data_IF_058180513197
#
_entry.id   IF_058180513197
#
_cell.length_a   1.000
_cell.length_b   1.000
_cell.length_c   1.000
_cell.angle_alpha   90.00
_cell.angle_beta   90.00
_cell.angle_gamma   90.00
#
_symmetry.space_group_name_H-M   'P 1'
#
loop_
_entity.id
_entity.type
_entity.pdbx_description
1 polymer ?
#
# COMPACT_ATOMS: atom_id res chain seq x y z
N UNK A 1 23.04 7.13 27.17
CA UNK A 1 22.39 6.39 26.43
C UNK A 1 23.59 5.36 24.84
N UNK A 2 23.72 4.24 24.81
CA UNK A 2 24.94 3.33 24.97
C UNK A 2 25.01 3.48 23.18
N UNK A 3 24.93 4.58 22.58
CA UNK A 3 25.77 5.00 21.14
C UNK A 3 26.01 3.75 19.84
N UNK A 4 25.30 3.09 20.25
CA UNK A 4 25.30 1.77 19.13
C UNK A 4 24.68 1.96 17.51
N UNK A 5 25.57 2.79 16.75
CA UNK A 5 25.12 2.92 15.81
C UNK A 5 25.16 1.89 14.70
N UNK A 6 25.49 1.00 15.21
CA UNK A 6 25.59 -0.78 14.15
C UNK A 6 24.33 -1.47 14.02
N UNK A 7 23.70 -1.12 12.62
CA UNK A 7 22.78 -2.37 12.44
C UNK A 7 22.29 -3.34 12.73
N UNK A 8 23.72 -4.45 12.59
CA UNK A 8 23.75 -5.59 12.99
C UNK A 8 23.01 -5.80 14.17
N UNK A 9 23.35 -5.19 15.12
CA UNK A 9 22.58 -5.46 16.65
C UNK A 9 20.83 -4.80 16.76
N UNK A 10 20.55 -5.05 15.89
CA UNK A 10 18.93 -4.33 15.75
C UNK A 10 18.54 -5.48 14.78
N UNK A 11 19.26 -6.02 13.86
CA UNK A 11 18.65 -6.57 12.67
C UNK A 11 19.17 -8.56 13.11
N UNK A 12 19.57 -8.86 13.89
CA UNK A 12 19.68 -10.06 15.01
C UNK A 12 18.66 -10.29 15.77
N UNK A 13 18.09 -9.58 17.03
CA UNK A 13 16.70 -9.46 17.46
C UNK A 13 15.87 -10.02 16.77
N UNK A 14 15.80 -8.68 15.88
CA UNK A 14 14.59 -8.71 14.99
C UNK A 14 14.34 -10.03 13.83
N UNK A 15 15.10 -10.95 14.00
CA UNK A 15 15.15 -11.98 12.52
C UNK A 15 14.62 -13.27 13.58
N UNK A 16 14.93 -13.31 15.54
CA UNK A 16 13.88 -14.02 16.71
C UNK A 16 12.90 -13.27 16.92
N UNK A 17 12.02 -11.99 16.62
CA UNK A 17 11.76 -11.43 16.82
C UNK A 17 10.61 -12.13 15.50
N UNK A 18 10.78 -11.82 14.64
CA UNK A 18 9.92 -12.53 13.49
C UNK A 18 9.70 -13.98 13.64
N UNK A 19 10.72 -15.08 14.33
CA UNK A 19 10.30 -16.25 14.16
C UNK A 19 9.21 -16.46 15.74
N UNK A 20 9.41 -15.86 16.49
CA UNK A 20 8.54 -15.81 17.82
C UNK A 20 7.02 -15.52 17.60
N UNK A 21 6.88 -14.57 16.81
CA UNK A 21 5.91 -14.11 16.24
C UNK A 21 5.40 -15.01 15.15
N UNK A 22 5.75 -15.41 14.43
CA UNK A 22 5.79 -16.40 13.39
C UNK A 22 4.92 -17.92 14.02
N UNK A 23 5.46 -18.14 15.39
CA UNK A 23 5.25 -19.26 16.23
C UNK A 23 4.01 -19.07 17.07
N UNK A 24 3.72 -17.40 17.13
CA UNK A 24 2.67 -17.15 18.29
C UNK A 24 1.35 -17.13 17.97
N UNK A 25 1.15 -17.35 16.20
CA UNK A 25 -0.02 -16.83 15.48
C UNK A 25 -0.37 -15.57 15.08
N UNK A 26 0.44 -14.63 14.90
CA UNK A 26 0.09 -13.34 14.72
C UNK A 26 0.74 -13.71 13.57
N UNK A 27 0.54 -12.15 12.45
CA UNK A 27 1.30 -12.18 10.97
C UNK A 27 2.82 -11.63 11.44
N UNK A 28 3.80 -12.63 10.97
CA UNK A 28 5.08 -12.14 10.41
C UNK A 28 5.65 -10.73 10.13
N UNK A 29 5.24 -10.05 9.49
CA UNK A 29 4.31 -8.60 8.90
C UNK A 29 4.83 -7.78 10.33
N UNK A 30 3.86 -7.81 11.16
CA UNK A 30 3.76 -7.42 12.19
C UNK A 30 5.39 -7.09 12.93
N UNK A 31 5.91 -8.32 13.12
CA UNK A 31 7.39 -8.05 13.14
C UNK A 31 8.55 -7.09 12.82
N UNK A 32 8.42 -7.17 11.06
CA UNK A 32 9.30 -6.09 10.71
C UNK A 32 8.77 -4.47 10.79
N UNK A 33 7.58 -4.00 11.25
CA UNK A 33 6.99 -3.27 11.87
C UNK A 33 7.52 -2.91 13.33
N UNK A 34 7.44 -3.43 13.73
CA UNK A 34 7.49 -3.16 15.31
C UNK A 34 9.35 -3.50 15.61
N UNK A 35 10.03 -4.07 14.49
CA UNK A 35 11.96 -3.47 14.32
C UNK A 35 11.96 -2.36 13.98
N UNK A 36 11.38 -1.90 13.07
CA UNK A 36 11.40 -0.50 12.29
C UNK A 36 11.04 0.42 13.68
N UNK A 37 10.09 0.33 14.24
CA UNK A 37 9.85 1.08 15.78
C UNK A 37 11.08 1.19 16.63
N UNK A 38 12.12 0.60 16.74
CA UNK A 38 13.11 0.01 18.05
C UNK A 38 14.41 0.44 17.35
N UNK A 39 14.30 0.75 15.41
CA UNK A 39 15.95 1.18 15.46
C UNK A 39 15.94 2.66 15.36
N UNK A 40 16.52 3.59 15.91
CA UNK A 40 16.97 4.80 16.40
C UNK A 40 16.68 5.39 15.01
N UNK A 41 16.16 6.73 14.98
CA UNK A 41 16.12 8.15 14.29
C UNK A 41 17.08 9.47 15.11
N UNK A 42 17.39 9.95 14.00
CA UNK A 42 18.17 11.19 14.87
C UNK A 42 17.32 12.44 13.81
N UNK A 43 17.48 14.01 14.54
CA UNK A 43 17.08 15.20 14.29
C UNK A 43 17.97 15.76 13.37
N UNK A 44 18.98 15.45 12.88
CA UNK A 44 20.04 15.49 12.50
C UNK A 44 20.27 15.62 10.68
N UNK A 45 21.08 15.95 10.35
CA UNK A 45 21.28 16.11 8.51
C UNK A 45 22.40 14.93 8.21
N UNK A 46 22.91 14.22 8.96
CA UNK A 46 23.44 13.36 9.53
C UNK A 46 22.74 11.72 9.39
N UNK A 47 22.66 11.26 8.24
CA UNK A 47 22.12 9.52 7.97
C UNK A 47 21.90 9.08 9.59
N UNK A 48 21.13 8.77 9.89
CA UNK A 48 20.42 7.91 11.02
C UNK A 48 20.54 6.40 10.66
N UNK A 49 20.98 5.54 11.69
CA UNK A 49 20.76 4.04 11.41
C UNK A 49 19.27 3.58 10.51
N UNK A 50 18.02 4.20 11.29
CA UNK A 50 16.68 3.76 10.29
C UNK A 50 16.93 4.14 8.81
N UNK A 51 17.52 5.54 8.57
CA UNK A 51 17.56 6.09 7.33
C UNK A 51 18.53 5.16 6.29
N UNK A 52 19.58 4.46 7.30
CA UNK A 52 20.83 3.72 6.11
C UNK A 52 20.31 2.59 5.90
N UNK A 53 19.21 2.11 6.97
CA UNK A 53 19.04 0.72 6.64
C UNK A 53 17.30 0.77 5.48
N UNK A 54 16.58 2.10 5.43
CA UNK A 54 15.60 2.35 4.70
C UNK A 54 16.27 2.68 3.23
N UNK A 55 17.00 3.18 2.81
CA UNK A 55 18.28 3.26 2.05
C UNK A 55 18.42 2.03 1.20
N UNK A 56 19.05 1.17 1.82
CA UNK A 56 19.33 0.05 1.51
C UNK A 56 18.50 -1.11 0.93
N UNK A 57 17.47 -1.26 2.02
CA UNK A 57 15.99 -2.10 1.49
C UNK A 57 15.28 -1.40 0.54
N UNK A 58 15.19 -0.23 0.18
CA UNK A 58 14.60 0.30 -1.27
C UNK A 58 14.83 -0.23 -2.43
N UNK A 59 15.69 -0.02 -2.46
CA UNK A 59 16.54 -0.90 -3.66
C UNK A 59 15.86 -2.52 -4.22
N UNK A 60 16.27 -3.60 -3.08
CA UNK A 60 15.90 -4.96 -3.40
C UNK A 60 14.56 -4.46 -2.74
N UNK A 61 13.65 -4.17 -2.04
CA UNK A 61 11.76 -4.03 -1.79
C UNK A 61 11.49 -3.66 -3.26
N UNK A 62 11.87 -2.69 -3.91
CA UNK A 62 11.20 -2.48 -5.22
C UNK A 62 11.64 -2.89 -6.26
N UNK A 63 12.54 -3.36 -6.10
CA UNK A 63 13.56 -3.86 -7.65
C UNK A 63 12.95 -5.45 -7.66
N UNK A 64 13.67 -6.15 -6.66
CA UNK A 64 13.12 -7.51 -6.48
C UNK A 64 11.81 -8.11 -5.37
N UNK A 65 11.99 -7.67 -4.84
CA UNK A 65 10.82 -8.45 -3.25
C UNK A 65 9.13 -7.81 -3.86
N UNK A 66 8.64 -6.80 -4.20
CA UNK A 66 8.23 -6.22 -4.96
C UNK A 66 7.39 -7.09 -5.79
N UNK A 67 8.00 -7.27 -7.63
CA UNK A 67 7.82 -7.84 -8.41
C UNK A 67 7.89 -9.27 -7.87
N UNK A 68 8.72 -9.75 -7.32
CA UNK A 68 8.34 -11.26 -6.85
C UNK A 68 7.31 -11.55 -6.07
N UNK A 69 6.92 -11.04 -5.50
CA UNK A 69 5.72 -11.35 -4.31
C UNK A 69 4.67 -10.91 -5.60
N UNK A 70 4.29 -9.37 -6.44
CA UNK A 70 3.37 -9.38 -7.18
C UNK A 70 3.59 -10.97 -8.22
N UNK A 71 4.69 -11.42 -8.91
CA UNK A 71 4.32 -12.19 -9.52
C UNK A 71 3.67 -13.18 -8.84
N UNK A 72 4.64 -13.64 -7.71
CA UNK A 72 4.04 -15.18 -7.04
C UNK A 72 2.52 -15.02 -6.78
N UNK A 73 1.83 -14.03 -6.27
CA UNK A 73 0.58 -13.90 -5.82
C UNK A 73 -0.62 -13.69 -7.08
N UNK A 74 -0.17 -13.12 -8.56
CA UNK A 74 -0.97 -12.42 -9.19
C UNK A 74 -0.53 -13.88 -10.05
N UNK A 75 0.03 -14.87 -9.80
CA UNK A 75 -0.54 -16.07 -10.97
C UNK A 75 -1.30 -16.66 -10.71
N UNK A 76 -2.57 -16.40 -11.40
CA UNK A 76 -4.03 -16.60 -11.48
C UNK A 76 -4.43 -17.19 -12.71
N UNK A 77 -4.59 -18.58 -12.40
CA UNK A 77 -5.16 -19.76 -13.50
C UNK A 77 -6.74 -18.80 -13.45
N UNK A 78 -6.98 -18.38 -15.15
CA UNK A 78 -8.03 -17.53 -15.61
C UNK A 78 -9.24 -18.82 -15.60
N UNK A 79 -9.94 -18.72 -14.65
CA UNK A 79 -11.39 -19.80 -14.29
C UNK A 79 -12.64 -18.92 -14.63
N UNK A 80 -13.70 -19.47 -15.44
CA UNK A 80 -15.00 -19.54 -16.11
C UNK A 80 -15.38 -18.27 -14.22
N UNK A 81 -15.28 -18.98 -13.58
CA UNK A 81 -16.01 -18.81 -12.23
C UNK A 81 -15.38 -17.30 -11.39
N UNK A 82 -14.23 -16.76 -12.15
CA UNK A 82 -13.82 -16.21 -11.75
C UNK A 82 -14.41 -14.51 -12.26
N UNK A 83 -15.26 -14.62 -13.32
CA UNK A 83 -15.61 -13.52 -13.85
C UNK A 83 -17.17 -13.46 -13.47
N UNK A 84 -17.78 -14.62 -12.93
CA UNK A 84 -18.85 -14.03 -11.98
C UNK A 84 -18.49 -13.93 -10.23
N UNK A 85 -17.61 -13.91 -10.07
CA UNK A 85 -16.81 -13.37 -8.81
C UNK A 85 -16.86 -12.14 -8.94
N UNK A 86 -16.80 -11.44 -10.36
CA UNK A 86 -16.37 -9.75 -9.49
C UNK A 86 -18.30 -8.89 -9.57
N UNK A 87 -19.05 -9.97 -10.16
CA UNK A 87 -20.49 -9.83 -10.10
C UNK A 87 -20.82 -10.11 -8.21
N UNK A 88 -20.08 -10.73 -8.18
CA UNK A 88 -20.49 -11.39 -6.58
C UNK A 88 -20.45 -9.92 -5.70
N UNK A 89 -21.25 -9.95 -4.40
CA UNK A 89 -21.16 -9.45 -3.08
C UNK A 89 -19.30 -9.00 -2.99
N UNK A 90 -18.96 -9.94 -2.80
CA UNK A 90 -17.34 -10.04 -2.50
C UNK A 90 -16.92 -9.04 -3.43
N UNK A 91 -16.95 -9.36 -5.00
CA UNK A 91 -16.49 -8.82 -5.75
C UNK A 91 -16.51 -7.59 -6.46
N UNK A 92 -17.93 -6.61 -6.12
CA UNK A 92 -18.36 -5.51 -6.09
C UNK A 92 -17.96 -4.70 -4.90
N UNK A 93 -17.93 -5.27 -3.77
CA UNK A 93 -17.73 -4.67 -2.15
C UNK A 93 -15.84 -4.35 -2.22
N UNK A 94 -15.14 -4.96 -3.07
CA UNK A 94 -13.69 -5.12 -3.06
C UNK A 94 -13.58 -3.69 -4.28
N UNK A 95 -14.17 -3.80 -5.55
CA UNK A 95 -14.52 -2.54 -6.47
C UNK A 95 -14.32 -1.37 -5.91
N UNK A 96 -15.78 -1.49 -5.30
CA UNK A 96 -16.31 0.04 -5.31
C UNK A 96 -15.09 0.67 -3.71
N UNK A 97 -15.01 -0.62 -2.58
CA UNK A 97 -14.36 -0.31 -1.74
C UNK A 97 -13.02 0.59 -2.13
N UNK A 98 -12.67 -0.32 -3.15
CA UNK A 98 -11.15 0.12 -3.68
C UNK A 98 -11.51 1.77 -4.48
N UNK A 99 -12.38 1.83 -5.37
CA UNK A 99 -12.32 2.47 -6.36
C UNK A 99 -12.92 3.92 -5.62
N UNK A 100 -13.91 3.21 -5.47
CA UNK A 100 -15.24 4.72 -4.54
C UNK A 100 -14.39 5.52 -2.95
N UNK A 101 -14.63 4.08 -2.31
CA UNK A 101 -13.94 4.32 -0.59
C UNK A 101 -12.53 5.11 -0.88
N UNK A 102 -11.75 4.79 -1.52
CA UNK A 102 -10.82 5.85 -1.55
C UNK A 102 -10.45 7.31 -1.91
N UNK A 103 -11.31 7.00 -3.08
CA UNK A 103 -11.61 8.50 -4.04
C UNK A 103 -12.24 9.18 -2.70
N UNK A 104 -13.51 8.89 -2.58
CA UNK A 104 -14.06 9.99 -1.17
C UNK A 104 -13.40 9.79 -0.04
N UNK A 105 -12.75 8.96 0.79
CA UNK A 105 -11.78 9.16 1.73
C UNK A 105 -10.89 10.02 1.36
N UNK A 106 -9.94 9.64 0.84
CA UNK A 106 -8.71 10.40 0.79
C UNK A 106 -9.17 12.40 0.25
N UNK A 107 -10.50 12.66 -0.88
CA UNK A 107 -10.78 14.08 -1.05
C UNK A 107 -11.38 14.19 0.69
N UNK A 108 -12.08 13.73 1.20
CA UNK A 108 -12.98 13.45 2.40
C UNK A 108 -12.03 14.48 3.10
N UNK A 109 -11.17 13.72 3.87
CA UNK A 109 -10.42 13.28 4.86
C UNK A 109 -9.22 14.64 4.37
N UNK A 110 -8.95 14.89 3.05
CA UNK A 110 -7.94 16.48 3.01
C UNK A 110 -8.77 17.17 2.91
N UNK A 111 -10.13 17.19 2.66
CA UNK A 111 -10.65 18.44 2.69
C UNK A 111 -11.13 18.92 4.25
N UNK A 112 -11.78 18.12 5.24
CA UNK A 112 -11.36 18.60 6.51
C UNK A 112 -10.28 18.70 7.28
N UNK A 113 -9.13 18.22 6.69
CA UNK A 113 -7.73 19.01 7.50
C UNK A 113 -7.41 19.95 6.60
N UNK A 114 -7.46 20.22 5.71
CA UNK A 114 -7.51 21.71 5.00
C UNK A 114 -8.57 22.72 5.68
N UNK A 115 -9.99 22.55 5.99
CA UNK A 115 -10.87 23.16 6.38
C UNK A 115 -10.62 23.31 7.87
N UNK A 116 -10.03 22.74 8.81
CA UNK A 116 -9.51 22.79 10.10
C UNK A 116 -8.66 23.51 10.44
N UNK A 117 -7.78 23.69 9.18
CA UNK A 117 -6.00 24.51 9.65
C UNK A 117 -5.26 23.53 9.81
N UNK A 118 -5.87 22.24 9.60
CA UNK A 118 -4.08 21.06 10.10
C UNK A 118 -3.81 20.80 9.08
N UNK A 119 -3.77 21.22 7.90
CA UNK A 119 -2.82 21.37 6.30
C UNK A 119 -3.38 22.23 5.46
N UNK A 120 -2.13 22.79 4.65
CA UNK A 120 -2.56 23.49 3.58
C UNK A 120 -2.54 22.86 2.22
N UNK A 121 -3.03 23.50 1.26
CA UNK A 121 -2.99 22.74 -0.35
C UNK A 121 -1.70 23.05 -0.54
N UNK A 122 -0.84 22.25 -1.14
CA UNK A 122 0.43 22.26 -1.74
C UNK A 122 0.05 23.47 -3.18
N UNK A 123 1.52 23.85 -3.48
CA UNK A 123 1.48 25.41 -4.25
C UNK A 123 1.12 24.85 -5.52
N UNK A 124 0.43 25.41 -6.46
CA UNK A 124 0.07 24.74 -7.79
C UNK A 124 -0.81 23.87 -7.80
N UNK A 125 -1.19 22.79 -6.66
CA UNK A 125 -2.53 22.20 -6.68
C UNK A 125 -3.68 22.46 -6.09
N UNK A 126 -5.12 22.11 -6.65
CA UNK A 126 -6.23 22.45 -6.76
C UNK A 126 -7.15 20.85 -6.26
N UNK A 127 -8.42 21.33 -5.79
CA UNK A 127 -8.93 20.01 -5.38
C UNK A 127 -9.26 19.15 -6.28
N UNK A 128 -9.26 19.51 -8.08
CA UNK A 128 -9.35 18.66 -9.03
C UNK A 128 -8.33 17.51 -8.92
N UNK A 129 -6.88 18.34 -8.51
CA UNK A 129 -5.60 17.55 -8.15
C UNK A 129 -5.87 16.10 -7.24
N UNK A 130 -6.37 17.21 -5.75
CA UNK A 130 -7.13 15.91 -4.49
C UNK A 130 -7.78 15.04 -5.10
N UNK A 131 -8.92 15.32 -6.00
CA UNK A 131 -9.55 14.19 -6.43
C UNK A 131 -9.16 13.13 -7.19
N UNK A 132 -7.86 13.80 -7.97
CA UNK A 132 -7.65 12.35 -9.02
C UNK A 132 -6.63 11.41 -8.52
N UNK A 133 -5.70 12.44 -7.42
CA UNK A 133 -4.91 11.45 -6.70
C UNK A 133 -6.08 10.74 -5.30
N UNK A 134 -6.62 11.12 -5.00
CA UNK A 134 -7.98 10.21 -4.33
C UNK A 134 -8.16 8.86 -5.77
N UNK A 135 -8.26 9.09 -6.52
CA UNK A 135 -8.38 8.07 -7.56
C UNK A 135 -7.53 6.79 -8.17
N UNK A 136 -6.42 7.72 -8.18
CA UNK A 136 -5.30 6.76 -7.75
C UNK A 136 -4.64 6.01 -6.52
N UNK A 137 -5.36 6.23 -5.37
CA UNK A 137 -5.04 5.83 -4.01
C UNK A 137 -5.91 4.72 -4.53
N UNK A 138 -6.94 4.11 -5.19
CA UNK A 138 -7.67 3.00 -5.28
C UNK A 138 -6.70 1.94 -5.81
N UNK A 139 -5.60 2.01 -6.50
CA UNK A 139 -4.21 0.64 -6.51
C UNK A 139 -4.18 0.63 -5.34
N UNK A 140 -4.85 -0.77 -5.03
CA UNK A 140 -4.27 -1.19 -4.12
C UNK A 140 -3.34 -2.90 -4.41
N UNK A 141 -3.27 -2.94 -5.49
CA UNK A 141 -2.95 -3.89 -6.18
C UNK A 141 -2.64 -5.12 -5.11
N UNK A 142 -0.37 -5.31 -4.82
CA UNK A 142 -0.12 -5.75 -3.77
C UNK A 142 -0.22 -6.16 -2.56
N UNK A 143 -0.62 -4.87 -2.08
CA UNK A 143 -1.20 -4.38 0.03
C UNK A 143 -2.66 -4.92 -0.27
N UNK A 144 -3.55 -5.19 -1.17
CA UNK A 144 -5.21 -5.43 -0.90
C UNK A 144 -4.93 -6.98 -1.33
N UNK A 145 -3.79 -7.64 -2.56
CA UNK A 145 -4.10 -8.57 -2.57
C UNK A 145 -3.30 -9.66 -1.44
N UNK A 146 -2.27 -8.60 -0.92
CA UNK A 146 -1.70 -9.42 0.68
C UNK A 146 -2.91 -10.02 1.59
N UNK A 147 -3.31 -8.66 1.74
CA UNK A 147 -4.56 -8.57 2.75
C UNK A 147 -5.79 -9.35 2.24
N UNK A 148 -6.32 -9.83 0.93
CA UNK A 148 -7.21 -10.70 1.06
C UNK A 148 -6.48 -11.87 1.20
N UNK A 149 -5.26 -12.32 0.58
CA UNK A 149 -4.57 -13.79 1.27
C UNK A 149 -4.66 -13.59 3.27
N UNK A 150 -4.41 -12.82 3.86
CA UNK A 150 -5.05 -13.02 5.16
C UNK A 150 -6.18 -13.01 5.72
N UNK A 151 -7.52 -12.12 5.10
CA UNK A 151 -8.62 -12.29 5.10
C UNK A 151 -9.40 -13.43 5.12
N UNK A 152 -8.88 -13.93 3.80
CA UNK A 152 -9.76 -15.93 3.04
C UNK A 152 -8.91 -16.47 3.67
N UNK A 153 -9.56 -17.73 3.88
CA UNK A 153 -9.29 -19.24 3.96
C UNK A 153 -9.45 -19.52 2.81
N UNK A 154 -10.72 -19.59 2.19
CA UNK A 154 -11.04 -20.33 0.92
C UNK A 154 -10.20 -19.81 -0.38
N UNK A 155 -9.51 -20.69 -1.02
CA UNK A 155 -9.00 -20.67 -2.34
C UNK A 155 -9.61 -19.98 -3.10
N UNK A 156 -10.71 -20.29 -3.41
CA UNK A 156 -11.77 -19.66 -4.35
C UNK A 156 -12.24 -18.26 -4.08
N UNK A 157 -12.28 -17.90 -2.87
CA UNK A 157 -12.63 -16.36 -2.09
C UNK A 157 -11.63 -15.45 -2.33
N UNK A 158 -10.50 -16.50 -2.55
CA UNK A 158 -8.94 -15.35 -2.37
C UNK A 158 -8.80 -14.95 -3.92
N UNK A 159 -8.74 -16.14 -5.07
CA UNK A 159 -8.67 -16.00 -6.43
C UNK A 159 -10.08 -14.84 -7.23
N UNK A 160 -10.86 -14.87 -6.90
CA UNK A 160 -12.31 -13.86 -6.79
C UNK A 160 -11.71 -12.88 -6.33
N UNK A 161 -11.08 -12.31 -5.06
CA UNK A 161 -10.54 -10.95 -4.47
C UNK A 161 -9.37 -10.63 -5.38
N UNK A 162 -8.30 -11.79 -5.68
CA UNK A 162 -7.47 -10.99 -6.22
C UNK A 162 -7.47 -10.49 -7.16
N UNK A 163 -8.71 -11.26 -8.50
CA UNK A 163 -9.40 -10.58 -9.63
C UNK A 163 -10.01 -9.22 -9.57
N UNK A 164 -10.87 -9.05 -8.54
CA UNK A 164 -11.76 -7.88 -7.95
C UNK A 164 -10.31 -6.79 -7.87
N UNK A 165 -9.47 -7.28 -6.90
CA UNK A 165 -8.48 -6.27 -6.73
C UNK A 165 -7.71 -5.83 -8.16
N UNK A 166 -7.33 -7.11 -9.08
CA UNK A 166 -6.84 -6.36 -10.16
C UNK A 166 -7.89 -5.52 -10.88
N UNK A 167 -8.71 -5.54 -11.17
CA UNK A 167 -9.81 -4.36 -11.90
C UNK A 167 -9.94 -3.93 -11.53
N UNK A 168 -10.00 -3.39 -10.69
CA UNK A 168 -10.45 -2.43 -9.54
C UNK A 168 -8.87 -1.26 -9.68
N UNK A 169 -7.68 -1.81 -9.40
CA UNK A 169 -6.43 -1.39 -9.82
C UNK A 169 -6.71 -1.07 -10.99
N UNK A 170 -6.37 -1.22 -12.03
CA UNK A 170 -6.61 -0.84 -13.19
C UNK A 170 -7.98 0.33 -13.72
N UNK A 171 -8.87 0.13 -13.16
CA UNK A 171 -9.69 0.89 -13.03
C UNK A 171 -9.43 2.37 -12.87
N UNK A 172 -9.01 2.27 -11.01
CA UNK A 172 -8.49 3.38 -10.41
C UNK A 172 -7.39 4.10 -11.57
N UNK A 173 -6.51 3.26 -11.49
CA UNK A 173 -5.40 3.80 -12.46
C UNK A 173 -5.50 4.39 -13.90
N UNK A 174 -6.70 4.23 -14.52
CA UNK A 174 -6.92 4.47 -15.81
C UNK A 174 -7.77 5.68 -15.52
N UNK A 175 -9.00 5.50 -14.60
CA UNK A 175 -9.69 6.74 -14.70
C UNK A 175 -8.83 7.75 -14.05
N UNK A 176 -8.27 7.72 -13.21
CA UNK A 176 -7.19 8.47 -12.21
C UNK A 176 -5.91 9.38 -13.08
N UNK A 177 -5.52 8.61 -14.17
CA UNK A 177 -4.28 8.97 -14.72
C UNK A 177 -5.40 9.72 -16.01
N UNK A 178 -6.50 9.49 -16.80
CA UNK A 178 -7.15 10.25 -17.48
C UNK A 178 -7.27 11.49 -17.00
N UNK A 179 -8.03 11.35 -15.91
CA UNK A 179 -8.68 12.90 -15.35
C UNK A 179 -7.54 13.63 -15.01
N UNK A 180 -6.35 13.18 -14.54
CA UNK A 180 -5.19 13.92 -14.05
C UNK A 180 -4.49 14.60 -15.29
N UNK A 181 -4.44 13.87 -16.22
CA UNK A 181 -3.79 14.04 -17.68
C UNK A 181 -4.54 14.68 -18.45
N UNK A 182 -6.11 15.49 -17.88
CA UNK A 182 -7.26 16.14 -18.56
C UNK A 182 -6.88 17.33 -17.84
N UNK A 183 -6.45 17.52 -16.72
CA UNK A 183 -6.61 18.97 -15.94
C UNK A 183 -5.44 19.72 -16.90
N UNK A 184 -4.10 18.68 -16.98
CA UNK A 184 -3.07 19.56 -18.27
C UNK A 184 -3.56 20.39 -19.11
N UNK A 185 -4.42 21.66 -19.28
CA UNK A 185 -4.62 22.36 -20.08
C UNK A 185 -5.51 23.45 -19.45
N UNK A 186 -4.95 24.80 -19.12
CA UNK A 186 -4.43 25.40 -20.60
C UNK A 186 -3.38 26.86 -19.67
N UNK A 187 -2.66 26.30 -19.73
CA UNK A 187 -1.21 27.57 -19.64
C UNK A 187 -0.67 28.15 -21.18
N UNK A 188 -1.67 28.72 -22.11
CA UNK A 188 -1.10 30.11 -23.35
C UNK A 188 -1.04 31.17 -22.07
#
# INVERSE_FOLDING_TARGET
>A
YFGVKSLIFYLIPGIFLWYFIHHSGIHATIAGVLLAFTIPTNETDVLSPLEKLEHALSVPVNYLIMPIFALANTNITFEKEMITGLVSPLGLGIIVGLFVGKTIGVTLFSWLAVKLKFADLPTGAGWKHVLGLGMLAGIGFTMSIFIALLSFSDALHVSEAKFAILTASVLSGVVGFVFLKSLKKSED
#
